data_IF_717435801066
#
_entry.id   IF_717435801066
#
_cell.length_a   1.000
_cell.length_b   1.000
_cell.length_c   1.000
_cell.angle_alpha   90.00
_cell.angle_beta   90.00
_cell.angle_gamma   90.00
#
_symmetry.space_group_name_H-M   'P 1'
#
loop_
_entity.id
_entity.type
_entity.pdbx_description
1 polymer ?
#
# COMPACT_ATOMS: atom_id res chain seq x y z
N UNK A 1 20.14 20.35 -46.10
CA UNK A 1 18.44 20.28 -45.47
C UNK A 1 19.01 19.52 -44.14
N UNK A 2 18.77 20.42 -42.79
CA UNK A 2 20.08 19.89 -41.56
C UNK A 2 19.07 19.05 -40.91
N UNK A 3 19.79 18.47 -39.98
CA UNK A 3 19.69 17.00 -38.90
C UNK A 3 18.99 17.76 -37.92
N UNK A 4 17.52 16.87 -37.49
CA UNK A 4 17.26 17.17 -36.10
C UNK A 4 18.23 16.98 -34.65
N UNK A 5 18.29 17.72 -34.22
CA UNK A 5 19.31 17.90 -33.21
C UNK A 5 18.54 16.78 -31.61
N UNK A 6 19.07 15.84 -31.42
CA UNK A 6 19.15 14.84 -30.36
C UNK A 6 19.66 16.16 -29.01
N UNK A 7 18.48 16.36 -27.96
CA UNK A 7 19.01 16.49 -27.15
C UNK A 7 19.97 15.94 -26.24
N UNK A 8 20.65 16.26 -25.45
CA UNK A 8 21.58 16.07 -24.96
C UNK A 8 21.12 15.20 -23.27
N UNK A 9 20.90 13.91 -23.75
CA UNK A 9 20.77 12.77 -22.14
C UNK A 9 22.19 13.38 -21.42
N UNK A 10 22.16 14.13 -20.03
CA UNK A 10 23.08 13.89 -19.10
C UNK A 10 22.89 12.49 -18.63
N UNK A 11 23.88 11.64 -18.83
CA UNK A 11 24.18 10.26 -18.55
C UNK A 11 25.00 10.73 -16.87
N UNK A 12 24.02 10.24 -15.83
CA UNK A 12 24.84 10.13 -14.65
C UNK A 12 25.23 8.60 -14.33
N UNK A 13 26.13 7.82 -15.19
CA UNK A 13 26.45 6.38 -14.91
C UNK A 13 27.44 6.56 -13.43
N UNK A 14 26.48 5.36 -12.49
CA UNK A 14 27.33 4.37 -12.66
C UNK A 14 25.77 2.93 -12.26
N UNK A 15 25.81 1.76 -13.33
CA UNK A 15 25.72 0.84 -12.95
C UNK A 15 24.29 0.13 -12.19
N UNK A 16 23.37 0.45 -11.96
CA UNK A 16 22.31 -0.70 -12.68
C UNK A 16 20.90 -0.30 -12.49
N UNK A 17 19.68 -0.65 -13.31
CA UNK A 17 18.74 -1.00 -14.27
C UNK A 17 17.85 0.10 -13.22
N UNK A 18 18.02 1.04 -12.95
CA UNK A 18 16.41 1.81 -12.61
C UNK A 18 15.61 2.05 -13.62
N UNK A 19 14.25 1.50 -13.47
CA UNK A 19 13.11 1.79 -13.82
C UNK A 19 12.48 3.02 -13.34
N UNK A 20 13.36 4.19 -13.71
CA UNK A 20 12.40 5.89 -13.65
C UNK A 20 10.74 5.83 -13.85
N UNK A 21 10.04 5.74 -12.55
CA UNK A 21 9.22 6.84 -12.92
C UNK A 21 9.07 7.95 -13.07
N UNK A 22 8.30 8.24 -14.81
CA UNK A 22 8.42 9.41 -15.30
C UNK A 22 6.96 10.49 -14.90
N UNK A 23 7.84 11.42 -13.52
CA UNK A 23 6.75 12.20 -13.81
C UNK A 23 6.79 13.15 -14.64
N UNK A 24 5.79 13.57 -15.66
CA UNK A 24 6.04 14.80 -16.65
C UNK A 24 6.10 16.06 -16.48
N UNK A 25 7.64 17.06 -15.99
CA UNK A 25 7.42 17.70 -15.56
C UNK A 25 7.83 18.85 -16.28
N UNK A 26 6.74 20.14 -16.25
CA UNK A 26 6.45 21.44 -17.39
C UNK A 26 7.72 21.96 -17.82
N UNK A 27 8.93 22.12 -16.75
CA UNK A 27 10.10 22.57 -17.14
C UNK A 27 10.98 22.05 -18.27
N UNK A 28 10.78 20.63 -18.70
CA UNK A 28 11.31 19.98 -19.69
C UNK A 28 10.99 19.96 -20.98
N UNK A 29 9.68 20.96 -21.24
CA UNK A 29 9.17 21.05 -22.48
C UNK A 29 9.45 22.85 -23.10
N UNK A 30 10.00 22.90 -23.98
CA UNK A 30 10.60 24.42 -24.82
C UNK A 30 9.63 25.08 -25.35
N UNK A 31 8.60 24.13 -25.77
CA UNK A 31 7.39 24.44 -26.53
C UNK A 31 6.48 26.15 -25.67
N UNK A 32 6.42 26.65 -26.92
CA UNK A 32 5.68 28.12 -26.07
C UNK A 32 4.18 28.20 -26.35
N UNK A 33 3.75 26.99 -26.83
CA UNK A 33 1.65 27.05 -27.01
C UNK A 33 1.88 26.18 -25.82
N UNK A 34 0.83 27.44 -24.85
CA UNK A 34 0.00 26.68 -24.12
C UNK A 34 -1.14 25.91 -24.19
N UNK A 35 -2.32 25.04 -23.35
CA UNK A 35 -3.23 25.33 -23.19
C UNK A 35 -3.36 25.39 -21.96
N UNK A 36 -4.78 25.65 -21.23
CA UNK A 36 -5.65 25.81 -20.24
C UNK A 36 -6.21 24.47 -19.70
N UNK A 37 -6.01 23.67 -18.83
CA UNK A 37 -6.27 22.87 -17.87
C UNK A 37 -8.00 23.02 -17.06
N UNK A 38 -8.74 22.83 -17.51
CA UNK A 38 -10.38 23.17 -16.77
C UNK A 38 -10.98 21.83 -15.73
N UNK A 39 -12.04 22.14 -15.21
CA UNK A 39 -12.58 21.47 -14.15
C UNK A 39 -13.60 21.43 -15.17
N UNK A 40 -14.94 19.96 -15.27
CA UNK A 40 -16.23 19.71 -15.53
C UNK A 40 -16.74 21.08 -16.29
N UNK A 41 -17.16 21.78 -15.26
CA UNK A 41 -18.02 23.48 -15.07
C UNK A 41 -17.18 23.86 -15.87
N UNK A 42 -15.90 23.82 -16.52
CA UNK A 42 -15.06 24.95 -17.67
C UNK A 42 -14.59 26.13 -16.41
N UNK A 43 -14.10 25.95 -15.15
CA UNK A 43 -13.59 26.19 -14.42
C UNK A 43 -12.10 26.34 -14.65
N UNK A 44 -11.10 27.28 -15.23
CA UNK A 44 -9.87 27.32 -15.40
C UNK A 44 -9.00 27.16 -14.18
N UNK A 45 -8.22 25.89 -13.89
CA UNK A 45 -7.33 25.46 -12.73
C UNK A 45 -5.99 26.31 -12.97
N UNK A 46 -5.63 25.66 -14.31
CA UNK A 46 -4.29 26.10 -14.47
C UNK A 46 -3.63 26.09 -16.11
N UNK A 47 -2.93 27.31 -16.65
CA UNK A 47 -2.17 27.29 -17.98
C UNK A 47 -0.87 26.82 -18.04
N UNK A 48 -0.48 25.37 -18.87
CA UNK A 48 0.11 24.59 -19.04
C UNK A 48 1.05 24.57 -20.21
N UNK A 49 2.35 24.00 -20.59
CA UNK A 49 2.69 23.68 -21.82
C UNK A 49 1.77 22.49 -22.43
N UNK A 50 1.79 22.77 -23.86
CA UNK A 50 1.00 21.83 -24.73
C UNK A 50 1.18 20.49 -24.42
N UNK A 51 2.38 20.38 -25.00
CA UNK A 51 2.77 19.22 -25.54
C UNK A 51 3.55 18.38 -23.70
N UNK A 52 3.50 19.18 -22.68
CA UNK A 52 3.64 18.41 -21.66
C UNK A 52 2.09 18.21 -20.93
N UNK A 53 1.07 18.90 -21.35
CA UNK A 53 0.07 18.29 -21.20
C UNK A 53 -0.54 16.70 -21.85
N UNK A 54 -0.40 16.56 -23.01
CA UNK A 54 0.05 15.79 -24.10
C UNK A 54 0.21 14.12 -23.24
N UNK A 55 1.31 14.21 -22.76
CA UNK A 55 2.03 13.38 -21.80
C UNK A 55 1.50 13.26 -20.85
N UNK A 56 0.85 14.68 -19.62
CA UNK A 56 0.22 13.76 -18.37
C UNK A 56 -1.17 13.24 -19.07
N UNK A 57 -1.18 13.48 -20.18
CA UNK A 57 -2.85 12.67 -20.51
C UNK A 57 -2.55 11.02 -20.43
N UNK A 58 -0.95 10.82 -21.19
CA UNK A 58 -0.47 9.41 -21.45
C UNK A 58 -0.38 8.76 -20.46
N UNK A 59 0.58 9.57 -18.71
CA UNK A 59 1.33 9.09 -17.95
C UNK A 59 0.26 9.23 -16.84
N UNK A 60 -0.82 9.71 -16.96
CA UNK A 60 -1.61 9.84 -15.86
C UNK A 60 -1.34 10.95 -14.61
N UNK A 61 -0.15 11.48 -14.11
CA UNK A 61 0.23 12.70 -13.36
C UNK A 61 1.38 13.41 -13.86
N UNK A 62 1.45 14.39 -13.24
CA UNK A 62 2.49 15.81 -13.72
C UNK A 62 2.59 16.80 -13.05
N UNK A 63 3.95 17.64 -12.95
CA UNK A 63 4.10 18.84 -11.96
C UNK A 63 4.68 19.74 -12.98
N UNK A 64 3.55 21.15 -12.78
CA UNK A 64 3.77 22.45 -13.91
C UNK A 64 5.20 23.07 -13.45
N UNK A 65 5.34 24.33 -13.70
CA UNK A 65 6.18 24.67 -13.94
C UNK A 65 6.23 25.91 -12.41
N UNK A 66 5.44 26.05 -11.67
CA UNK A 66 4.74 26.50 -10.49
C UNK A 66 4.96 25.70 -9.30
N UNK A 67 5.39 24.26 -9.64
CA UNK A 67 5.23 23.13 -8.44
C UNK A 67 3.86 23.09 -8.30
N UNK A 68 2.67 22.89 -9.17
CA UNK A 68 1.12 22.41 -8.93
C UNK A 68 1.24 21.47 -9.71
N UNK A 69 0.82 20.19 -8.79
CA UNK A 69 1.23 18.62 -9.22
C UNK A 69 -0.60 18.24 -9.89
N UNK A 70 -0.45 17.57 -11.17
CA UNK A 70 -1.69 17.53 -11.59
C UNK A 70 -2.03 15.55 -11.62
N UNK A 71 -2.96 15.27 -11.10
CA UNK A 71 -3.32 13.66 -11.33
C UNK A 71 -4.35 13.26 -11.92
N UNK A 72 -4.40 13.10 -13.72
CA UNK A 72 -5.71 12.45 -14.51
C UNK A 72 -5.62 10.88 -14.11
N UNK A 73 -6.13 10.89 -12.89
CA UNK A 73 -6.04 9.30 -12.43
C UNK A 73 -5.48 8.10 -13.65
N UNK A 74 -4.67 7.55 -13.38
CA UNK A 74 -4.30 6.56 -13.57
C UNK A 74 -5.36 5.36 -12.03
N UNK A 75 -6.88 5.45 -12.40
CA UNK A 75 -7.65 4.82 -11.23
C UNK A 75 -8.18 4.55 -9.87
N UNK A 76 -6.82 5.55 -9.32
CA UNK A 76 -6.80 5.05 -8.06
C UNK A 76 -6.82 5.95 -6.99
N UNK A 77 -7.12 7.33 -7.46
CA UNK A 77 -7.13 8.39 -6.23
C UNK A 77 -8.94 9.03 -6.57
N UNK A 78 -9.26 8.66 -7.99
CA UNK A 78 -10.78 9.13 -8.30
C UNK A 78 -11.80 8.54 -7.56
N UNK A 79 -12.76 9.03 -6.85
CA UNK A 79 -14.23 8.37 -6.76
C UNK A 79 -14.74 7.79 -8.12
N UNK A 80 -15.31 6.46 -8.19
CA UNK A 80 -16.00 6.14 -9.02
C UNK A 80 -17.34 6.93 -9.57
N UNK A 81 -17.60 7.50 -10.70
CA UNK A 81 -18.32 8.50 -10.95
C UNK A 81 -17.44 9.94 -10.88
N UNK A 82 -16.74 10.32 -11.11
CA UNK A 82 -15.88 11.26 -10.95
C UNK A 82 -15.66 11.30 -12.53
N UNK A 83 -16.32 12.76 -12.53
CA UNK A 83 -16.42 13.63 -14.41
C UNK A 83 -15.42 14.48 -14.80
N UNK A 84 -14.44 14.24 -15.84
CA UNK A 84 -13.40 14.60 -16.33
C UNK A 84 -13.51 15.32 -17.79
N UNK A 85 -13.30 16.60 -17.80
CA UNK A 85 -13.44 17.09 -19.52
C UNK A 85 -12.12 16.73 -20.26
N UNK A 86 -12.17 16.38 -21.15
CA UNK A 86 -11.13 15.97 -21.87
C UNK A 86 -11.35 16.92 -23.65
N UNK A 87 -10.71 18.02 -23.65
CA UNK A 87 -11.07 19.18 -24.61
C UNK A 87 -10.45 18.33 -26.08
N UNK A 88 -10.15 17.15 -26.34
CA UNK A 88 -9.57 16.59 -27.63
C UNK A 88 -10.82 15.62 -27.77
N UNK A 89 -11.41 15.25 -27.01
CA UNK A 89 -12.61 14.51 -27.27
C UNK A 89 -14.12 15.17 -27.88
N UNK A 90 -14.16 16.44 -27.45
CA UNK A 90 -15.03 17.31 -27.32
C UNK A 90 -15.01 17.44 -29.00
N UNK A 91 -16.34 17.10 -29.80
CA UNK A 91 -16.47 17.15 -31.19
C UNK A 91 -16.00 16.32 -31.97
N UNK A 92 -15.21 14.98 -31.36
CA UNK A 92 -14.72 14.21 -31.89
C UNK A 92 -15.54 13.21 -32.20
N UNK A 93 -15.63 12.63 -33.60
CA UNK A 93 -16.61 11.75 -34.58
C UNK A 93 -16.16 10.52 -33.73
N UNK A 94 -17.15 9.85 -33.33
CA UNK A 94 -16.98 8.39 -32.79
C UNK A 94 -16.99 7.40 -34.26
N UNK A 95 -16.99 5.76 -33.54
CA UNK A 95 -17.44 4.97 -34.78
C UNK A 95 -18.88 4.57 -34.12
N UNK A 96 -19.69 5.35 -35.34
CA UNK A 96 -21.15 5.22 -35.23
C UNK A 96 -21.67 7.12 -35.83
N UNK A 97 -20.79 7.44 -35.99
CA UNK A 97 -21.03 9.02 -35.95
C UNK A 97 -21.90 9.85 -34.91
N UNK A 98 -21.91 9.50 -34.33
CA UNK A 98 -21.90 10.73 -32.84
C UNK A 98 -20.67 11.48 -32.45
N UNK A 99 -20.87 12.52 -32.51
CA UNK A 99 -19.83 13.56 -31.61
C UNK A 99 -19.69 13.21 -30.51
N UNK A 100 -18.55 12.93 -29.65
CA UNK A 100 -18.18 12.98 -27.98
C UNK A 100 -17.98 14.32 -27.91
N UNK A 101 -18.80 14.27 -26.36
CA UNK A 101 -19.16 16.15 -25.70
C UNK A 101 -17.70 16.53 -24.94
N UNK A 102 -16.46 15.69 -24.97
CA UNK A 102 -15.40 15.71 -24.34
C UNK A 102 -15.68 15.67 -22.97
N UNK A 103 -16.83 14.71 -21.72
CA UNK A 103 -17.00 14.50 -20.97
C UNK A 103 -16.69 13.21 -20.68
N UNK A 104 -15.70 12.20 -20.19
CA UNK A 104 -15.11 11.36 -19.69
C UNK A 104 -15.86 10.65 -17.82
N UNK A 105 -16.42 9.88 -17.40
CA UNK A 105 -16.22 9.42 -16.86
C UNK A 105 -15.75 8.57 -16.12
N UNK A 106 -14.84 8.53 -14.75
CA UNK A 106 -13.82 7.57 -14.06
C UNK A 106 -14.70 6.44 -14.28
N UNK A 107 -14.85 5.21 -15.29
CA UNK A 107 -15.39 3.73 -15.22
C UNK A 107 -14.91 2.75 -15.02
N UNK A 108 -15.08 1.89 -14.62
CA UNK A 108 -14.24 0.30 -14.28
C UNK A 108 -13.46 -0.39 -15.28
N UNK A 109 -13.79 0.87 -16.50
CA UNK A 109 -13.11 -0.14 -18.21
C UNK A 109 -11.72 0.44 -18.38
N UNK A 110 -10.43 0.05 -17.51
CA UNK A 110 -9.41 0.27 -17.89
C UNK A 110 -8.16 -0.30 -17.31
N UNK A 111 -8.52 -1.81 -16.96
CA UNK A 111 -7.85 -2.63 -15.87
C UNK A 111 -7.11 -3.48 -16.60
N UNK A 112 -7.17 -3.72 -17.81
CA UNK A 112 -6.09 -4.71 -18.60
C UNK A 112 -4.50 -3.89 -18.68
N UNK A 113 -4.13 -3.09 -18.42
CA UNK A 113 -2.77 -2.52 -18.92
C UNK A 113 -2.08 -2.70 -17.90
N UNK A 114 -2.51 -2.32 -16.66
CA UNK A 114 -1.22 -2.48 -15.38
C UNK A 114 -1.55 -2.97 -14.68
N UNK A 115 -2.25 -3.83 -14.29
CA UNK A 115 -2.49 -5.63 -13.50
C UNK A 115 -1.38 -6.53 -14.57
N UNK A 116 -2.00 -6.21 -15.90
CA UNK A 116 -1.01 -7.13 -17.07
C UNK A 116 0.23 -6.81 -16.86
N UNK A 117 0.75 -5.78 -17.01
CA UNK A 117 2.33 -5.04 -17.04
C UNK A 117 3.02 -5.81 -15.34
N UNK A 118 2.49 -5.25 -14.34
CA UNK A 118 2.78 -6.03 -13.23
C UNK A 118 3.04 -7.35 -12.56
N UNK A 119 1.99 -7.75 -13.04
CA UNK A 119 2.01 -9.32 -13.57
C UNK A 119 3.13 -9.90 -14.52
N UNK A 120 3.29 -9.18 -15.88
CA UNK A 120 4.60 -9.75 -16.17
C UNK A 120 6.31 -9.54 -16.18
N UNK A 121 5.98 -8.26 -14.83
CA UNK A 121 7.45 -8.53 -13.91
C UNK A 121 7.07 -8.49 -12.86
N UNK A 122 7.04 -9.59 -12.07
CA UNK A 122 7.15 -10.20 -11.00
C UNK A 122 8.33 -9.89 -9.63
N UNK A 123 9.26 -10.35 -10.57
CA UNK A 123 10.95 -10.01 -10.00
C UNK A 123 11.40 -11.67 -9.76
N UNK A 124 12.01 -11.66 -9.07
CA UNK A 124 12.94 -13.00 -8.35
C UNK A 124 11.70 -13.57 -7.68
N UNK A 125 11.40 -14.94 -7.68
CA UNK A 125 10.71 -15.72 -7.26
C UNK A 125 11.15 -16.26 -5.49
N UNK A 126 10.67 -15.90 -4.59
CA UNK A 126 10.92 -16.27 -3.85
C UNK A 126 10.60 -17.30 -3.21
N UNK A 127 9.02 -17.92 -3.15
CA UNK A 127 8.05 -19.30 -3.26
C UNK A 127 6.67 -18.63 -4.17
N UNK A 128 6.65 -20.13 -4.69
CA UNK A 128 5.74 -20.73 -5.82
C UNK A 128 4.29 -20.75 -4.50
N UNK A 129 4.83 -21.15 -3.34
CA UNK A 129 3.62 -21.81 -2.84
C UNK A 129 4.04 -21.82 -0.79
N UNK A 130 3.70 -19.97 -0.56
CA UNK A 130 3.75 -19.73 0.90
C UNK A 130 2.31 -20.10 1.29
N UNK A 131 2.30 -20.17 2.72
CA UNK A 131 0.83 -19.97 3.41
C UNK A 131 0.74 -18.90 3.16
N UNK A 132 -0.37 -18.21 3.27
CA UNK A 132 -1.12 -17.27 3.85
C UNK A 132 -1.98 -17.08 4.74
N UNK A 133 -1.33 -16.48 6.01
CA UNK A 133 -2.35 -16.54 7.14
C UNK A 133 -2.60 -14.80 7.09
N UNK A 134 -3.29 -14.27 7.90
CA UNK A 134 -3.32 -13.00 8.84
C UNK A 134 -3.65 -12.83 10.34
N UNK A 135 -2.99 -11.40 10.49
CA UNK A 135 -2.72 -11.53 12.21
C UNK A 135 -3.10 -9.76 12.12
N UNK A 136 -3.75 -9.50 13.48
CA UNK A 136 -3.87 -8.17 13.88
C UNK A 136 -4.02 -7.69 15.48
N UNK A 137 -4.12 -6.78 15.81
CA UNK A 137 -4.02 -6.25 17.67
C UNK A 137 -4.96 -6.60 17.99
N UNK A 138 -5.52 -7.20 19.13
CA UNK A 138 -6.24 -7.75 20.14
C UNK A 138 -6.55 -6.46 20.72
N UNK A 139 -8.08 -6.39 20.89
CA UNK A 139 -8.33 -5.61 21.76
C UNK A 139 -8.98 -5.86 23.16
N UNK A 140 -9.06 -5.67 24.22
CA UNK A 140 -9.10 -6.13 25.59
C UNK A 140 -11.02 -5.71 25.96
N UNK A 141 -11.28 -5.02 24.79
CA UNK A 141 -12.74 -4.53 25.29
C UNK A 141 -13.91 -5.46 24.33
N UNK A 142 -12.85 -6.46 23.68
CA UNK A 142 -13.46 -7.25 22.72
C UNK A 142 -14.28 -8.82 23.69
N UNK A 143 -13.29 -9.05 24.91
CA UNK A 143 -13.24 -9.93 25.92
C UNK A 143 -14.37 -9.99 27.20
N UNK A 144 -14.88 -10.17 27.22
CA UNK A 144 -16.16 -10.13 28.63
C UNK A 144 -15.66 -11.37 29.23
N UNK A 145 -14.99 -11.73 29.74
CA UNK A 145 -14.41 -12.78 30.72
C UNK A 145 -13.80 -11.59 32.05
N UNK A 146 -14.61 -12.56 33.45
CA UNK A 146 -14.40 -11.83 34.50
C UNK A 146 -12.84 -12.59 34.88
N UNK A 147 -11.77 -13.48 34.30
CA UNK A 147 -11.11 -14.58 35.18
C UNK A 147 -9.77 -12.73 34.42
N UNK A 148 -9.11 -12.83 35.42
CA UNK A 148 -7.55 -12.01 35.00
C UNK A 148 -6.97 -12.54 34.92
N UNK A 149 -5.66 -12.01 34.78
CA UNK A 149 -4.65 -12.40 34.85
C UNK A 149 -3.13 -11.26 35.09
N UNK A 150 -2.12 -11.00 35.36
CA UNK A 150 -1.28 -10.16 35.88
C UNK A 150 -0.52 -10.19 34.51
N UNK A 151 -0.04 -9.49 33.64
CA UNK A 151 0.88 -9.51 32.55
C UNK A 151 2.19 -8.94 33.13
N UNK A 152 2.92 -9.11 32.66
CA UNK A 152 4.19 -9.08 33.30
C UNK A 152 5.79 -8.69 32.18
N UNK A 153 6.11 -7.92 32.46
CA UNK A 153 8.01 -7.64 31.69
C UNK A 153 8.69 -8.97 31.48
N UNK A 154 9.53 -9.00 30.87
CA UNK A 154 10.94 -9.85 31.25
C UNK A 154 11.44 -10.38 32.23
N UNK A 155 11.60 -9.08 32.94
CA UNK A 155 11.99 -8.92 34.82
C UNK A 155 10.95 -9.64 35.40
N UNK A 156 9.66 -9.77 35.09
CA UNK A 156 8.38 -10.38 35.68
C UNK A 156 8.05 -9.27 36.72
N UNK A 157 8.62 -8.04 36.57
CA UNK A 157 7.73 -6.57 36.64
C UNK A 157 6.40 -6.58 36.42
N UNK A 158 4.98 -6.52 37.45
CA UNK A 158 3.28 -6.39 36.56
C UNK A 158 3.76 -4.88 36.23
N UNK A 159 2.65 -5.02 34.65
CA UNK A 159 2.51 -3.98 33.74
C UNK A 159 1.29 -3.26 34.17
N UNK A 160 -0.12 -4.79 34.02
CA UNK A 160 -0.85 -4.29 34.26
C UNK A 160 -2.05 -5.80 34.42
N UNK A 161 -3.22 -5.92 34.88
CA UNK A 161 -4.06 -7.33 35.36
C UNK A 161 -5.10 -7.12 33.61
N UNK A 162 -5.20 -8.18 32.85
CA UNK A 162 -6.18 -7.75 32.29
C UNK A 162 -6.96 -9.63 32.30
N UNK A 163 -7.71 -9.30 31.19
CA UNK A 163 -8.84 -10.36 30.92
C UNK A 163 -7.63 -11.76 30.34
N UNK A 164 -7.55 -12.89 31.03
CA UNK A 164 -7.38 -14.27 30.48
C UNK A 164 -7.20 -14.30 29.35
N UNK A 165 -8.61 -14.65 28.82
CA UNK A 165 -8.85 -14.55 27.22
C UNK A 165 -7.61 -13.72 26.01
N UNK A 166 -8.09 -12.43 26.65
CA UNK A 166 -7.37 -11.27 25.71
C UNK A 166 -5.72 -11.73 25.81
N UNK A 167 -5.40 -12.26 26.85
CA UNK A 167 -3.91 -12.25 27.36
C UNK A 167 -3.25 -13.73 26.69
N UNK A 168 -3.93 -14.48 26.29
CA UNK A 168 -4.03 -15.55 25.80
C UNK A 168 -4.09 -15.11 24.08
N UNK A 169 -4.58 -14.44 23.46
CA UNK A 169 -4.86 -14.30 22.49
C UNK A 169 -3.53 -13.39 22.14
N UNK A 170 -3.67 -12.37 22.88
CA UNK A 170 -2.18 -10.90 22.52
C UNK A 170 -1.07 -11.77 22.48
N UNK A 171 -0.41 -13.03 23.22
CA UNK A 171 0.30 -13.51 23.62
C UNK A 171 0.36 -14.44 21.96
N UNK A 172 -0.52 -15.01 21.35
CA UNK A 172 -0.31 -15.46 19.91
C UNK A 172 -0.13 -14.43 19.05
N UNK A 173 -1.35 -13.28 18.77
CA UNK A 173 -1.28 -12.28 17.96
C UNK A 173 -0.35 -11.36 18.10
N UNK A 174 0.79 -11.29 19.16
CA UNK A 174 2.12 -10.17 19.46
C UNK A 174 1.79 -9.42 19.51
N UNK A 175 0.39 -8.33 19.55
CA UNK A 175 0.17 -7.36 19.99
C UNK A 175 -1.60 -7.18 20.48
N UNK A 176 -1.41 -6.51 21.84
CA UNK A 176 -2.49 -6.22 22.32
C UNK A 176 -3.00 -4.81 22.84
N UNK A 177 -4.22 -4.23 22.76
CA UNK A 177 -4.26 -2.88 23.47
C UNK A 177 -5.53 -3.16 24.72
N UNK A 178 -5.36 -2.91 26.31
CA UNK A 178 -5.99 -2.98 27.18
C UNK A 178 -7.14 -2.30 26.84
N UNK A 179 -8.11 -2.52 28.17
CA UNK A 179 -9.15 -1.08 28.09
C UNK A 179 -8.88 -0.14 28.68
N UNK A 180 -7.56 -0.15 29.40
CA UNK A 180 -6.96 1.35 29.82
C UNK A 180 -6.22 1.98 28.69
N UNK A 181 -6.06 1.31 27.53
CA UNK A 181 -5.75 2.23 26.07
C UNK A 181 -4.06 2.03 26.21
N UNK A 182 -3.37 0.61 26.80
CA UNK A 182 -2.21 0.53 26.78
C UNK A 182 -1.90 -0.31 25.74
N UNK A 183 -0.74 -0.15 24.64
CA UNK A 183 -0.28 -1.04 23.70
C UNK A 183 0.64 -1.67 24.61
N UNK A 184 0.32 -2.92 24.18
CA UNK A 184 1.21 -3.98 24.85
C UNK A 184 1.50 -5.06 23.91
N UNK A 185 2.96 -5.26 23.38
CA UNK A 185 3.64 -5.93 22.56
C UNK A 185 4.09 -7.41 23.61
N UNK A 186 4.43 -8.83 22.94
CA UNK A 186 5.17 -9.59 23.51
C UNK A 186 6.19 -9.17 23.57
N UNK A 187 7.44 -9.38 24.00
CA UNK A 187 8.55 -9.34 23.85
C UNK A 187 9.79 -10.23 23.55
N UNK A 188 10.85 -9.91 23.17
CA UNK A 188 11.75 -10.68 22.56
C UNK A 188 12.64 -11.49 23.58
N UNK A 189 12.36 -12.00 25.09
CA UNK A 189 12.82 -12.52 25.52
C UNK A 189 12.62 -14.20 26.04
N UNK A 190 13.42 -14.84 26.70
CA UNK A 190 13.07 -16.51 27.12
C UNK A 190 11.63 -16.40 27.98
N UNK A 191 10.45 -17.28 27.27
CA UNK A 191 9.52 -16.42 27.91
C UNK A 191 8.78 -18.03 28.59
N UNK A 192 8.54 -17.93 29.74
CA UNK A 192 7.62 -19.17 30.13
C UNK A 192 6.28 -19.18 29.49
N UNK A 193 5.53 -20.77 29.87
CA UNK A 193 4.41 -20.62 29.32
C UNK A 193 3.21 -19.62 30.00
N UNK A 194 3.86 -19.32 31.14
CA UNK A 194 3.00 -17.62 31.68
C UNK A 194 2.98 -16.88 30.91
N UNK A 195 2.14 -15.60 31.48
CA UNK A 195 1.92 -14.24 31.09
C UNK A 195 3.27 -13.10 31.36
N UNK A 196 4.43 -13.81 31.14
CA UNK A 196 5.68 -12.77 31.16
C UNK A 196 5.52 -12.49 30.10
N UNK A 197 7.05 -11.59 29.64
CA UNK A 197 6.99 -11.21 28.46
C UNK A 197 6.22 -10.11 27.69
N UNK A 198 6.09 -9.20 28.45
CA UNK A 198 5.09 -8.25 27.72
C UNK A 198 5.80 -6.64 27.49
N UNK A 199 5.75 -5.65 26.98
CA UNK A 199 6.28 -4.26 27.01
C UNK A 199 5.59 -3.38 26.98
N UNK A 200 5.35 -2.66 27.81
CA UNK A 200 4.49 -1.58 27.26
C UNK A 200 4.70 -0.51 26.04
N UNK A 201 4.41 -0.22 25.19
CA UNK A 201 4.23 0.81 24.30
C UNK A 201 4.20 1.86 23.93
N UNK A 202 5.12 3.08 24.62
CA UNK A 202 4.47 4.15 25.03
C UNK A 202 4.51 5.48 23.84
N UNK A 203 5.37 4.49 22.73
CA UNK A 203 5.67 5.44 21.81
C UNK A 203 4.18 5.91 20.79
N UNK A 204 3.60 6.57 20.37
CA UNK A 204 2.34 6.40 19.68
C UNK A 204 2.80 6.24 18.40
N UNK A 205 3.46 6.31 17.50
CA UNK A 205 4.37 5.84 16.61
C UNK A 205 4.04 4.45 16.28
N UNK A 206 3.68 3.89 17.40
CA UNK A 206 3.57 1.93 17.40
C UNK A 206 2.15 1.97 18.26
N UNK A 207 1.40 2.48 17.88
CA UNK A 207 -0.11 2.08 18.42
C UNK A 207 -0.97 1.01 18.08
N UNK A 208 0.02 0.15 17.29
CA UNK A 208 -0.24 -0.59 16.36
C UNK A 208 0.59 -2.29 16.95
N UNK A 209 1.39 -1.76 17.31
CA UNK A 209 2.46 -2.82 18.04
C UNK A 209 3.74 -2.30 17.11
N UNK A 210 4.86 -2.99 17.48
CA UNK A 210 6.32 -2.82 16.96
C UNK A 210 6.46 -4.60 16.40
N UNK A 211 7.63 -4.43 15.51
CA UNK A 211 7.86 -5.51 14.77
C UNK A 211 8.99 -5.52 15.37
N UNK A 212 9.68 -7.10 14.59
CA UNK A 212 10.55 -7.57 15.16
C UNK A 212 11.98 -6.85 14.83
N UNK A 213 11.87 -6.49 13.39
CA UNK A 213 12.73 -5.19 12.90
C UNK A 213 12.76 -3.98 13.61
N UNK A 214 11.79 -3.42 14.67
CA UNK A 214 11.66 -2.44 15.60
C UNK A 214 10.81 -0.99 15.12
N UNK A 215 10.10 -1.55 13.94
CA UNK A 215 9.35 -0.54 13.04
C UNK A 215 8.13 -0.76 13.64
N UNK A 216 7.00 0.20 13.46
CA UNK A 216 6.04 0.11 13.95
C UNK A 216 4.84 -0.81 12.52
N UNK A 217 4.04 -1.46 13.23
CA UNK A 217 3.17 -2.41 12.73
C UNK A 217 2.38 -1.60 11.61
N UNK A 218 2.52 -2.01 10.34
CA UNK A 218 1.40 -0.90 9.17
C UNK A 218 0.42 -1.68 8.88
N UNK A 219 -0.73 -1.65 8.61
CA UNK A 219 -2.10 -2.57 8.20
C UNK A 219 -1.95 -2.73 6.51
N UNK A 220 -1.75 -3.91 5.77
CA UNK A 220 -1.79 -4.22 4.75
C UNK A 220 -0.51 -3.61 3.73
N UNK A 221 0.41 -3.61 4.93
CA UNK A 221 1.76 -3.23 4.51
C UNK A 221 3.16 -4.48 5.31
N UNK A 222 2.52 -4.27 6.48
CA UNK A 222 3.42 -5.47 7.01
C UNK A 222 2.97 -6.79 7.47
N UNK A 223 4.35 -7.58 6.49
CA UNK A 223 4.07 -9.28 6.65
C UNK A 223 5.32 -9.51 7.87
N UNK A 224 4.69 -10.26 8.06
CA UNK A 224 5.69 -11.49 9.14
C UNK A 224 6.01 -12.68 8.52
N UNK A 225 7.18 -12.69 8.15
CA UNK A 225 7.71 -14.21 7.53
C UNK A 225 9.31 -14.93 8.07
N UNK A 226 9.55 -15.82 8.53
CA UNK A 226 10.78 -16.28 9.13
C UNK A 226 11.92 -16.52 8.11
N UNK A 227 11.66 -16.98 6.58
CA UNK A 227 12.60 -16.99 5.79
C UNK A 227 12.88 -16.06 4.62
N UNK A 228 12.28 -14.56 4.94
CA UNK A 228 12.22 -13.53 4.16
C UNK A 228 13.19 -12.28 4.72
N UNK A 229 14.44 -11.96 4.61
CA UNK A 229 15.14 -10.90 4.96
C UNK A 229 14.60 -10.24 5.64
N UNK A 230 14.60 -9.67 6.84
CA UNK A 230 14.06 -8.45 7.24
C UNK A 230 14.48 -6.98 6.58
N UNK A 231 13.08 -5.94 6.28
CA UNK A 231 13.39 -4.87 5.67
C UNK A 231 12.82 -5.46 4.12
N UNK A 232 12.73 -6.50 3.68
CA UNK A 232 12.84 -7.12 2.38
C UNK A 232 11.11 -6.38 1.82
N UNK A 233 11.59 -5.61 0.55
CA UNK A 233 9.95 -5.25 -0.35
C UNK A 233 10.10 -6.60 -1.13
N UNK A 234 8.40 -7.00 -0.98
CA UNK A 234 8.19 -8.54 -2.37
C UNK A 234 6.72 -7.92 -2.35
N UNK A 235 6.68 -8.57 -3.57
CA UNK A 235 5.61 -8.70 -4.36
C UNK A 235 4.71 -9.91 -4.36
N UNK A 236 3.33 -9.66 -4.07
CA UNK A 236 2.62 -10.42 -3.61
C UNK A 236 1.28 -10.78 -4.93
N UNK A 237 1.26 -11.42 -6.20
CA UNK A 237 0.29 -11.08 -6.95
C UNK A 237 -1.12 -10.94 -6.69
N UNK A 238 -1.74 -11.72 -5.76
CA UNK A 238 -2.64 -12.38 -5.27
C UNK A 238 -3.61 -10.97 -4.44
N UNK A 239 -2.35 -10.06 -3.74
CA UNK A 239 -2.91 -8.90 -3.43
C UNK A 239 -2.95 -7.56 -4.28
N UNK A 240 -2.42 -7.68 -5.74
CA UNK A 240 -2.48 -6.57 -6.34
C UNK A 240 -3.96 -6.65 -6.91
N UNK A 241 -4.32 -4.98 -6.91
CA UNK A 241 -5.89 -4.96 -7.26
C UNK A 241 -7.15 -5.25 -6.32
N UNK A 242 -6.64 -6.05 -5.48
CA UNK A 242 -7.43 -6.42 -3.94
C UNK A 242 -7.87 -4.93 -3.38
N UNK A 243 -9.41 -4.91 -3.58
CA UNK A 243 -9.98 -3.65 -2.54
C UNK A 243 -9.42 -3.98 -0.61
N UNK A 244 -8.82 -3.04 -0.36
CA UNK A 244 -8.38 -3.37 1.11
C UNK A 244 -10.07 -2.36 1.81
N UNK A 245 -9.76 -2.88 3.37
CA UNK A 245 -10.73 -2.17 4.04
C UNK A 245 -10.42 -0.43 4.26
N UNK A 246 -11.52 0.19 3.68
CA UNK A 246 -11.51 2.01 3.27
C UNK A 246 -11.06 1.97 1.38
N UNK A 247 -11.65 0.55 1.00
CA UNK A 247 -11.77 1.20 -0.70
C UNK A 247 -10.43 1.17 -1.53
N UNK A 248 -9.34 1.31 -1.00
CA UNK A 248 -8.01 1.39 -1.57
C UNK A 248 -7.64 0.13 -2.37
N UNK A 249 -7.17 0.14 -3.69
CA UNK A 249 -6.66 -0.85 -4.45
C UNK A 249 -5.39 -1.03 -4.07
N UNK A 250 -4.85 -2.41 -3.39
CA UNK A 250 -3.44 -3.04 -2.84
C UNK A 250 -3.22 -3.14 -4.12
N UNK A 251 -1.75 -2.74 -4.08
CA UNK A 251 -0.95 -2.66 -5.81
C UNK A 251 0.00 -4.22 -5.64
N UNK A 252 -0.11 -4.96 -4.90
CA UNK A 252 1.08 -6.18 -4.48
C UNK A 252 1.82 -5.79 -3.70
N UNK A 253 2.80 -4.85 -3.33
CA UNK A 253 3.62 -4.79 -2.60
C UNK A 253 3.46 -4.48 -0.90
N UNK A 254 4.20 -5.15 -0.20
CA UNK A 254 4.35 -5.67 1.38
C UNK A 254 6.00 -5.66 1.72
N UNK A 255 5.85 -5.37 2.95
CA UNK A 255 7.15 -5.36 3.27
C UNK A 255 7.62 -6.07 4.75
N UNK A 256 8.51 -7.56 4.44
CA UNK A 256 9.04 -8.53 5.27
C UNK A 256 9.26 -7.16 6.29
N UNK A 257 8.45 -7.30 7.81
CA UNK A 257 9.55 -6.05 8.82
C UNK A 257 9.42 -7.05 9.99
N UNK A 258 8.67 -8.34 10.06
CA UNK A 258 7.95 -8.93 11.26
C UNK A 258 8.32 -10.67 11.37
N UNK A 259 8.59 -10.78 12.32
CA UNK A 259 8.40 -12.51 11.92
C UNK A 259 7.45 -13.04 13.31
N UNK A 260 6.58 -14.40 12.61
CA UNK A 260 6.16 -15.30 13.95
C UNK A 260 6.63 -16.16 14.92
N UNK A 261 6.25 -15.99 15.72
CA UNK A 261 6.87 -17.30 16.62
C UNK A 261 5.76 -18.91 15.96
N UNK A 262 6.94 -19.88 15.60
CA UNK A 262 6.10 -21.14 15.29
C UNK A 262 6.25 -21.43 14.15
N UNK A 263 6.28 -20.06 13.30
CA UNK A 263 6.56 -20.28 11.96
C UNK A 263 7.38 -20.96 11.59
N UNK A 264 7.72 -21.51 10.42
CA UNK A 264 8.25 -22.14 9.56
C UNK A 264 8.77 -21.87 8.62
N UNK A 265 9.93 -22.32 7.59
CA UNK A 265 9.93 -21.15 6.35
C UNK A 265 8.24 -21.45 5.25
N UNK A 266 8.15 -20.40 4.43
CA UNK A 266 7.33 -20.56 3.32
C UNK A 266 5.65 -20.08 3.87
N UNK A 267 6.24 -19.41 5.27
CA UNK A 267 4.81 -18.71 5.18
C UNK A 267 4.64 -17.35 5.78
N UNK A 268 3.85 -16.67 5.24
CA UNK A 268 3.40 -15.37 5.03
C UNK A 268 2.18 -14.92 6.16
N UNK A 269 2.68 -14.23 7.33
CA UNK A 269 1.13 -13.40 7.66
C UNK A 269 0.80 -12.25 7.65
N UNK A 270 -0.04 -12.45 7.25
CA UNK A 270 -0.76 -10.74 6.79
C UNK A 270 -0.76 -9.61 7.71
N UNK A 271 -0.30 -8.56 8.05
CA UNK A 271 -0.78 -7.92 8.86
C UNK A 271 -2.27 -7.03 8.11
N UNK A 272 -3.14 -6.98 9.17
CA UNK A 272 -4.59 -6.47 8.92
C UNK A 272 -4.68 -5.44 9.79
N UNK A 273 -4.08 -5.03 10.99
CA UNK A 273 -4.32 -4.65 11.73
C UNK A 273 -5.22 -4.39 12.35
N UNK A 274 -6.98 -4.98 12.45
CA UNK A 274 -7.53 -5.19 13.22
C UNK A 274 -8.87 -6.54 12.91
N UNK A 275 -9.10 -7.14 13.71
CA UNK A 275 -10.07 -8.28 13.55
C UNK A 275 -11.03 -8.01 11.79
N UNK A 276 -11.98 -6.91 11.99
CA UNK A 276 -12.64 -6.44 11.50
C UNK A 276 -12.43 -6.69 9.81
N UNK A 277 -10.81 -6.16 9.47
CA UNK A 277 -10.54 -5.78 8.37
C UNK A 277 -10.23 -7.37 8.10
N UNK A 278 -10.13 -8.31 8.95
CA UNK A 278 -9.94 -9.59 8.27
C UNK A 278 -11.35 -10.48 7.99
N UNK A 279 -12.27 -9.85 8.41
CA UNK A 279 -13.67 -10.46 8.17
C UNK A 279 -14.38 -9.54 6.94
N UNK A 280 -13.88 -8.51 6.30
CA UNK A 280 -14.03 -8.01 5.51
C UNK A 280 -13.15 -8.35 4.05
N UNK A 281 -12.09 -8.66 4.53
CA UNK A 281 -11.13 -9.67 2.98
C UNK A 281 -11.76 -10.63 2.85
N UNK A 282 -11.72 -11.33 4.13
CA UNK A 282 -12.65 -12.78 3.76
C UNK A 282 -13.75 -12.74 2.93
N UNK A 283 -14.80 -12.09 3.16
CA UNK A 283 -15.91 -11.86 2.18
C UNK A 283 -15.58 -11.80 0.83
N UNK A 284 -14.60 -11.02 0.21
CA UNK A 284 -14.05 -11.00 -1.23
C UNK A 284 -13.43 -11.51 -1.53
N UNK A 285 -12.72 -12.53 -0.92
CA UNK A 285 -12.30 -13.59 -1.85
C UNK A 285 -10.95 -14.17 -0.10
N UNK A 286 -11.06 -15.50 -0.17
CA UNK A 286 -9.92 -16.03 0.75
C UNK A 286 -9.20 -16.87 -0.08
N UNK A 287 -8.09 -16.52 0.05
CA UNK A 287 -6.63 -17.16 -0.20
C UNK A 287 -5.89 -17.77 0.93
N UNK A 288 -5.28 -19.14 1.38
CA UNK A 288 -4.37 -19.85 1.92
C UNK A 288 -3.43 -19.49 1.58
N UNK A 289 -2.61 -19.71 0.28
CA UNK A 289 -1.26 -19.74 -0.27
C UNK A 289 -1.07 -18.62 -1.24
N UNK A 290 0.16 -18.14 -1.39
CA UNK A 290 0.37 -17.04 -2.56
C UNK A 290 1.86 -17.72 -3.14
N UNK A 291 1.90 -17.25 -4.17
CA UNK A 291 3.44 -16.74 -4.55
C UNK A 291 3.99 -15.46 -4.04
N UNK A 292 4.82 -15.51 -3.84
CA UNK A 292 6.11 -14.56 -3.46
C UNK A 292 7.37 -14.37 -4.37
N UNK A 293 7.22 -12.85 -4.47
CA UNK A 293 8.60 -12.56 -5.47
C UNK A 293 9.48 -11.49 -4.54
N UNK A 294 10.86 -11.60 -4.75
CA UNK A 294 11.35 -10.29 -4.00
C UNK A 294 11.35 -9.22 -5.48
N UNK A 295 11.21 -8.07 -5.23
CA UNK A 295 11.06 -7.06 -5.98
C UNK A 295 11.68 -5.55 -4.81
N UNK A 296 13.26 -5.06 -5.68
CA UNK A 296 13.27 -3.87 -4.94
C UNK A 296 12.58 -2.83 -5.50
N UNK A 297 12.25 -2.53 -6.51
CA UNK A 297 11.24 -1.45 -7.11
C UNK A 297 10.05 -1.68 -6.67
N UNK A 298 9.70 -2.61 -5.53
CA UNK A 298 8.41 -2.07 -4.96
C UNK A 298 8.18 -0.85 -4.05
N UNK A 299 6.83 -0.49 -4.80
CA UNK A 299 6.60 1.16 -4.15
C UNK A 299 5.69 0.66 -2.78
N UNK A 300 5.81 0.82 -1.67
CA UNK A 300 4.84 0.91 -0.37
C UNK A 300 3.98 1.67 -0.86
N UNK A 301 2.72 1.47 -0.90
CA UNK A 301 1.65 2.78 -0.07
C UNK A 301 1.09 2.62 0.61
N UNK A 302 0.26 3.43 1.11
CA UNK A 302 -0.90 3.48 2.63
C UNK A 302 -1.93 3.31 1.74
N UNK A 303 -2.61 2.39 2.67
CA UNK A 303 -3.60 1.96 2.47
C UNK A 303 -4.31 2.26 3.87
N UNK A 304 -4.38 2.86 4.90
CA UNK A 304 -4.76 3.10 5.81
C UNK A 304 -5.86 5.12 6.36
N UNK A 305 -5.83 5.32 5.04
CA UNK A 305 -6.64 6.47 5.32
C UNK A 305 -8.16 6.35 4.08
N UNK A 306 -8.51 6.87 5.08
CA UNK A 306 -10.31 7.49 4.84
C UNK A 306 -10.50 8.07 5.93
#
# INVERSE_FOLDING_TARGET
>A
MEKRAAGKRKLISSKSAFTYYWDAFESDYKSSNKVTIRTCDRKPIATVNKDFAIEMKTEGTGVSKSGRVFNFGAANDLRLGTKFYIPKLDGMLMPGGVRHNGCVEADDEGHGSVLEKRAANKGKLLSSKAEFTYYWVVYESDYKSSNQVTIRTCDKKPIATVNRDFAIEMKTEGTGVSKSGKVLNFGDCDCDSGFNCFIELKNKKHSLGISSSQKPLIPFVTIAANDIRLGSKVYIPKLDGMIMPGGIRHNGCVKADDQGRGFGGKHIDFFVGKESNYKDLIKQKLFTEVEVFCREDCIILNYTKV
#
